data_IF_485691337170
#
_entry.id   IF_485691337170
#
_cell.length_a   1.000
_cell.length_b   1.000
_cell.length_c   1.000
_cell.angle_alpha   90.00
_cell.angle_beta   90.00
_cell.angle_gamma   90.00
#
_symmetry.space_group_name_H-M   'P 1'
#
loop_
_entity.id
_entity.type
_entity.pdbx_description
1 polymer ?
#
# COMPACT_ATOMS: atom_id res chain seq x y z
N UNK A 1 -4.59 17.20 -13.02
CA UNK A 1 -3.35 16.43 -12.68
C UNK A 1 -4.07 14.93 -12.67
N UNK A 2 -3.28 14.47 -13.18
CA UNK A 2 -3.55 12.81 -13.21
C UNK A 2 -2.42 11.70 -12.23
N UNK A 3 -3.83 11.21 -11.60
CA UNK A 3 -2.91 10.39 -10.07
C UNK A 3 -2.96 9.27 -9.97
N UNK A 4 -2.06 8.65 -9.84
CA UNK A 4 -2.21 6.81 -9.74
C UNK A 4 -1.89 6.71 -8.20
N UNK A 5 -2.93 6.74 -7.52
CA UNK A 5 -2.71 6.25 -6.00
C UNK A 5 -3.03 4.62 -5.93
N UNK A 6 -1.90 4.06 -4.99
CA UNK A 6 -1.58 2.77 -4.89
C UNK A 6 -1.67 2.79 -3.32
N UNK A 7 -3.17 1.57 -3.16
CA UNK A 7 -3.17 1.57 -1.40
C UNK A 7 -3.41 0.41 -0.93
N UNK A 8 -2.60 -0.12 0.04
CA UNK A 8 -2.49 -1.12 0.63
C UNK A 8 -3.90 -1.83 1.03
N UNK A 9 -4.99 -1.05 1.35
CA UNK A 9 -6.46 -1.63 1.79
C UNK A 9 -7.19 -1.05 0.96
N UNK A 10 -7.86 -1.88 0.44
CA UNK A 10 -9.02 -1.48 -0.37
C UNK A 10 -9.88 -0.31 0.41
N UNK A 11 -10.31 0.52 0.07
CA UNK A 11 -11.46 1.70 0.87
C UNK A 11 -12.76 1.52 0.62
N UNK A 12 -13.08 0.18 0.80
CA UNK A 12 -14.49 0.08 1.38
C UNK A 12 -14.71 -2.05 1.69
N UNK A 13 -15.69 -2.51 2.36
CA UNK A 13 -15.98 -1.04 2.99
C UNK A 13 -15.36 -0.52 4.62
N UNK A 14 -16.19 0.72 4.60
CA UNK A 14 -15.57 1.96 5.83
C UNK A 14 -15.26 0.96 6.97
N UNK A 15 -14.60 0.04 7.71
CA UNK A 15 -14.68 -0.69 8.42
C UNK A 15 -13.48 -0.88 9.42
N UNK A 16 -12.60 -0.01 8.67
CA UNK A 16 -11.23 0.29 9.91
C UNK A 16 -10.55 1.38 9.52
N UNK A 17 -9.71 2.09 10.52
CA UNK A 17 -8.65 3.31 10.23
C UNK A 17 -8.22 3.49 8.68
N UNK A 18 -7.83 2.10 8.54
CA UNK A 18 -6.87 2.59 6.86
C UNK A 18 -7.63 2.31 6.03
N UNK A 19 -8.60 1.92 6.01
CA UNK A 19 -10.15 2.03 4.53
C UNK A 19 -10.82 3.34 5.08
N UNK A 20 -10.78 3.58 6.13
CA UNK A 20 -11.78 5.13 6.28
C UNK A 20 -10.77 6.16 6.00
N UNK A 21 -9.79 6.29 6.15
CA UNK A 21 -8.82 7.18 5.90
C UNK A 21 -8.32 7.28 4.22
N UNK A 22 -7.80 6.28 3.56
CA UNK A 22 -7.64 6.25 2.42
C UNK A 22 -8.83 6.69 1.50
N UNK A 23 -10.31 6.22 2.11
CA UNK A 23 -11.46 6.71 1.71
C UNK A 23 -11.25 7.84 1.32
N UNK A 24 -11.30 8.69 2.49
CA UNK A 24 -11.73 10.02 2.54
C UNK A 24 -10.40 11.02 1.87
N UNK A 25 -9.50 10.75 1.85
CA UNK A 25 -8.32 10.89 1.42
C UNK A 25 -8.47 10.98 -0.57
N UNK A 26 -8.76 9.93 -0.99
CA UNK A 26 -9.50 9.81 -2.21
C UNK A 26 -10.47 10.30 -2.41
N UNK A 27 -11.62 10.83 -1.88
CA UNK A 27 -12.21 11.66 -2.20
C UNK A 27 -12.06 13.56 -2.39
N UNK A 28 -11.12 13.45 -1.32
CA UNK A 28 -10.77 15.08 -1.23
C UNK A 28 -9.62 15.27 -2.53
N UNK A 29 -9.03 13.96 -2.86
CA UNK A 29 -8.53 13.96 -3.73
C UNK A 29 -8.89 14.15 -5.51
N UNK A 30 -9.76 13.64 -5.49
CA UNK A 30 -10.93 13.37 -6.47
C UNK A 30 -11.30 14.62 -7.14
N UNK A 31 -12.26 15.57 -5.95
CA UNK A 31 -12.57 16.34 -6.36
C UNK A 31 -11.94 17.97 -6.93
N UNK A 32 -10.66 17.82 -7.26
CA UNK A 32 -9.29 18.37 -8.32
C UNK A 32 -8.79 18.29 -9.14
N UNK A 33 -8.88 16.16 -9.10
CA UNK A 33 -7.69 15.85 -9.72
C UNK A 33 -8.59 14.25 -10.14
N UNK A 34 -8.10 13.99 -10.98
CA UNK A 34 -8.25 12.83 -11.47
C UNK A 34 -7.75 11.28 -11.33
N UNK A 35 -8.28 11.30 -10.60
CA UNK A 35 -7.56 9.38 -9.40
C UNK A 35 -7.97 8.15 -10.32
N UNK A 36 -6.85 7.32 -10.54
CA UNK A 36 -7.13 6.09 -11.25
C UNK A 36 -6.48 5.56 -9.51
N UNK A 37 -7.55 4.63 -8.85
CA UNK A 37 -7.12 3.51 -7.69
C UNK A 37 -6.59 2.31 -7.99
N UNK A 38 -5.19 1.76 -7.53
CA UNK A 38 -4.85 0.51 -7.36
C UNK A 38 -4.73 0.49 -5.93
N UNK A 39 -5.55 -0.76 -5.73
CA UNK A 39 -5.31 -1.81 -4.04
C UNK A 39 -5.61 -3.00 -4.38
N UNK A 40 -4.96 -3.24 -3.16
CA UNK A 40 -5.29 -4.79 -2.81
C UNK A 40 -6.53 -5.05 -1.88
N UNK A 41 -6.73 -5.56 -2.48
CA UNK A 41 -8.26 -6.26 -2.04
C UNK A 41 -8.19 -7.90 -1.11
N UNK A 42 -8.68 -7.88 -0.17
CA UNK A 42 -8.15 -9.24 1.12
C UNK A 42 -9.37 -8.31 1.80
N UNK A 43 -9.60 -9.87 3.02
CA UNK A 43 -10.25 -10.43 3.86
C UNK A 43 -12.11 -9.87 3.73
N UNK A 44 -12.01 -8.58 4.53
CA UNK A 44 -13.29 -8.11 4.65
C UNK A 44 -13.79 -7.21 3.64
N UNK A 45 -13.16 -7.04 2.43
CA UNK A 45 -12.81 -5.87 1.03
C UNK A 45 -14.24 -6.70 0.63
N UNK A 46 -14.89 -5.48 0.44
CA UNK A 46 -16.49 -5.46 -0.88
C UNK A 46 -15.67 -4.87 -2.02
N UNK A 47 -15.20 -4.92 -3.36
CA UNK A 47 -15.16 -4.52 -4.42
C UNK A 47 -16.56 -4.30 -5.23
N UNK A 48 -17.48 -5.02 -5.37
CA UNK A 48 -18.83 -5.03 -5.86
C UNK A 48 -19.71 -4.01 -5.12
N UNK A 49 -19.86 -3.56 -3.99
CA UNK A 49 -20.50 -2.76 -2.86
C UNK A 49 -19.75 -1.29 -3.22
N UNK A 50 -18.71 -0.92 -3.28
CA UNK A 50 -17.73 0.45 -3.59
C UNK A 50 -18.26 1.09 -4.90
N UNK A 51 -19.46 1.18 -4.84
CA UNK A 51 -19.96 2.12 -5.98
C UNK A 51 -19.30 3.96 -6.04
N UNK A 52 -19.35 4.42 -4.78
CA UNK A 52 -19.10 5.50 -4.12
C UNK A 52 -17.30 5.66 -4.86
N UNK A 53 -16.49 4.65 -4.53
CA UNK A 53 -15.14 4.88 -5.04
C UNK A 53 -15.38 4.79 -6.81
N UNK A 54 -16.09 4.08 -7.76
CA UNK A 54 -16.13 4.18 -8.67
C UNK A 54 -16.77 5.26 -9.24
N UNK A 55 -17.45 6.34 -8.77
CA UNK A 55 -17.85 7.67 -9.07
C UNK A 55 -17.02 8.76 -9.14
N UNK A 56 -16.23 8.62 -7.52
CA UNK A 56 -15.24 9.84 -7.48
C UNK A 56 -14.01 9.78 -8.36
N UNK A 57 -13.50 8.14 -8.26
CA UNK A 57 -12.25 7.65 -8.81
C UNK A 57 -12.35 7.34 -11.16
N UNK A 58 -11.53 8.30 -11.45
CA UNK A 58 -11.55 7.83 -13.27
C UNK A 58 -11.71 6.69 -13.39
N UNK A 59 -10.96 5.62 -12.61
CA UNK A 59 -10.66 4.13 -12.56
C UNK A 59 -10.36 3.58 -11.19
N UNK A 60 -11.11 2.73 -10.64
CA UNK A 60 -10.75 1.38 -9.51
C UNK A 60 -10.45 0.23 -10.03
N UNK A 61 -9.20 -0.56 -9.84
CA UNK A 61 -8.12 -1.69 -9.71
C UNK A 61 -8.33 -2.17 -8.28
N UNK A 62 -9.02 -3.23 -8.65
CA UNK A 62 -8.60 -4.46 -7.17
C UNK A 62 -7.35 -5.86 -7.61
N UNK A 63 -6.84 -5.67 -6.72
CA UNK A 63 -5.61 -6.92 -6.89
C UNK A 63 -6.30 -7.75 -5.18
N UNK A 64 -6.93 -8.87 -6.42
CA UNK A 64 -7.58 -10.04 -4.88
C UNK A 64 -6.27 -10.93 -4.59
N UNK A 65 -5.20 -10.22 -3.53
CA UNK A 65 -4.23 -10.51 -2.77
C UNK A 65 -4.13 -10.16 -1.33
N UNK A 66 -3.86 -11.00 -0.58
CA UNK A 66 -3.38 -10.49 0.95
C UNK A 66 -1.85 -9.94 0.82
N UNK A 67 -1.57 -9.00 1.48
CA UNK A 67 -0.04 -8.34 1.01
C UNK A 67 0.63 -8.80 2.23
N UNK A 68 0.01 -9.55 3.71
CA UNK A 68 0.39 -9.55 4.93
C UNK A 68 0.16 -11.41 5.11
N UNK A 69 -0.10 -12.19 3.37
CA UNK A 69 0.17 -13.25 3.67
C UNK A 69 1.56 -13.84 3.14
N UNK A 70 1.96 -14.72 4.05
CA UNK A 70 3.17 -15.13 4.16
C UNK A 70 3.81 -16.39 4.10
N UNK A 71 4.43 -17.20 3.05
CA UNK A 71 4.88 -18.33 3.31
C UNK A 71 5.83 -18.43 4.28
N UNK A 72 6.34 -19.76 5.08
CA UNK A 72 7.03 -19.67 6.01
C UNK A 72 8.73 -19.72 5.58
N UNK A 73 8.71 -20.76 4.03
CA UNK A 73 9.79 -20.75 3.28
C UNK A 73 9.97 -19.53 3.20
N UNK A 74 9.14 -18.60 2.18
CA UNK A 74 9.59 -16.98 1.76
C UNK A 74 10.22 -16.10 2.80
N UNK A 75 10.16 -16.11 3.55
CA UNK A 75 10.28 -15.52 5.47
C UNK A 75 11.63 -15.51 5.20
N UNK A 76 12.34 -17.11 5.44
CA UNK A 76 13.80 -17.40 6.01
C UNK A 76 14.43 -16.90 4.57
N UNK A 77 13.94 -16.93 3.53
CA UNK A 77 15.23 -16.42 2.42
C UNK A 77 14.90 -14.73 2.57
N UNK A 78 14.43 -14.37 2.64
CA UNK A 78 13.99 -13.13 3.42
C UNK A 78 14.83 -11.98 4.76
N UNK A 79 15.21 -12.72 5.27
CA UNK A 79 15.38 -12.52 6.00
C UNK A 79 17.19 -12.06 6.39
N UNK A 80 18.06 -12.69 5.48
CA UNK A 80 19.15 -12.10 4.60
C UNK A 80 19.10 -11.50 3.52
N UNK A 81 17.89 -10.74 3.56
CA UNK A 81 17.65 -9.61 2.26
C UNK A 81 17.69 -8.20 2.98
N UNK A 82 18.41 -7.26 2.02
CA UNK A 82 18.66 -5.81 2.60
C UNK A 82 17.58 -5.33 1.88
N UNK A 83 16.03 -5.63 1.68
CA UNK A 83 14.82 -5.70 0.82
C UNK A 83 13.59 -5.22 1.94
N UNK A 84 13.43 -4.84 3.03
CA UNK A 84 12.19 -4.66 3.97
C UNK A 84 11.20 -5.62 3.50
N UNK A 85 11.12 -6.59 4.33
CA UNK A 85 10.02 -7.80 3.86
C UNK A 85 8.81 -7.78 3.64
N UNK A 86 8.26 -6.38 4.30
CA UNK A 86 6.85 -5.46 4.43
C UNK A 86 6.70 -4.78 2.42
N UNK A 87 8.40 -4.40 1.47
CA UNK A 87 7.80 -4.23 0.29
C UNK A 87 7.94 -5.62 -0.65
N UNK A 88 7.58 -6.58 0.16
CA UNK A 88 7.65 -7.76 -1.11
C UNK A 88 6.86 -7.24 -2.35
N UNK A 89 7.54 -7.00 -3.65
CA UNK A 89 6.32 -7.12 -4.84
C UNK A 89 5.82 -8.48 -4.98
N UNK A 90 4.60 -8.44 -4.96
CA UNK A 90 3.45 -9.12 -5.65
C UNK A 90 3.01 -9.19 -6.61
N UNK A 91 3.84 -9.78 -7.84
CA UNK A 91 3.12 -9.71 -9.60
C UNK A 91 1.90 -9.51 -9.66
N UNK A 92 1.08 -9.96 -9.15
CA UNK A 92 -0.29 -9.40 -9.75
C UNK A 92 -0.33 -7.49 -9.18
N UNK A 93 0.53 -7.15 -8.80
CA UNK A 93 0.14 -5.78 -8.34
C UNK A 93 1.15 -5.24 -9.34
N UNK A 94 2.64 -5.66 -9.09
CA UNK A 94 3.52 -5.13 -10.27
C UNK A 94 3.10 -5.35 -11.72
N UNK A 95 2.33 -6.44 -12.42
CA UNK A 95 1.68 -6.00 -13.08
C UNK A 95 0.20 -4.98 -13.56
N UNK A 96 -0.40 -5.06 -12.78
CA UNK A 96 -1.99 -3.83 -12.41
C UNK A 96 -0.97 -3.00 -12.90
N UNK A 97 0.39 -2.38 -12.08
CA UNK A 97 0.69 -1.07 -11.61
C UNK A 97 1.63 -0.94 -13.12
N UNK A 98 2.04 -1.49 -13.87
CA UNK A 98 2.97 -1.68 -15.23
C UNK A 98 1.97 -1.30 -16.14
N UNK A 99 0.79 -2.23 -16.29
CA UNK A 99 -0.72 -2.06 -17.25
C UNK A 99 -1.08 -0.34 -17.00
N UNK A 100 -1.67 0.39 -15.71
CA UNK A 100 -1.69 1.21 -15.39
C UNK A 100 -0.46 2.20 -16.29
N UNK A 101 0.54 2.96 -15.56
CA UNK A 101 1.20 3.17 -16.48
C UNK A 101 1.71 3.26 -17.75
N UNK A 102 1.22 1.98 -18.64
CA UNK A 102 1.17 2.03 -20.19
C UNK A 102 0.19 2.76 -20.56
N UNK A 103 -1.22 2.48 -19.90
CA UNK A 103 -2.09 2.77 -20.45
C UNK A 103 -2.44 4.44 -20.67
N UNK A 104 -1.94 4.99 -19.59
CA UNK A 104 -1.88 7.03 -19.88
C UNK A 104 -0.33 7.26 -18.81
N UNK A 105 -0.38 8.87 -19.15
CA UNK A 105 0.62 9.51 -18.31
C UNK A 105 0.00 10.06 -17.03
N UNK A 106 0.88 9.55 -15.58
CA UNK A 106 0.51 10.16 -14.94
C UNK A 106 1.36 11.14 -14.08
N UNK A 107 0.78 12.52 -13.41
CA UNK A 107 1.73 13.55 -13.17
C UNK A 107 2.54 13.10 -11.71
N UNK A 108 1.62 12.58 -10.82
CA UNK A 108 2.01 11.66 -9.49
C UNK A 108 1.77 10.74 -9.44
N UNK A 109 2.26 9.73 -8.49
CA UNK A 109 2.04 8.44 -8.15
C UNK A 109 2.08 8.85 -6.55
N UNK A 110 1.13 8.15 -5.75
CA UNK A 110 1.46 8.62 -4.32
C UNK A 110 1.02 6.41 -3.79
N UNK A 111 1.96 6.19 -3.20
CA UNK A 111 2.33 4.98 -2.73
C UNK A 111 1.98 5.36 -0.77
N UNK A 112 0.37 4.55 -0.65
CA UNK A 112 -0.13 4.87 0.94
C UNK A 112 0.30 3.79 1.52
N UNK A 113 1.59 3.69 2.42
CA UNK A 113 2.30 2.56 3.23
C UNK A 113 3.52 2.38 2.65
N UNK A 114 4.48 1.82 3.69
CA UNK A 114 5.96 1.27 2.96
C UNK A 114 5.18 -0.32 2.46
N UNK A 115 4.45 -0.53 2.42
CA UNK A 115 3.87 -2.22 1.25
C UNK A 115 3.98 -1.60 -0.24
N UNK A 116 3.35 -0.35 -0.39
CA UNK A 116 3.01 0.18 -1.82
C UNK A 116 4.27 1.08 -1.95
N UNK A 117 5.06 1.24 -1.50
CA UNK A 117 6.26 2.00 -1.81
C UNK A 117 7.02 1.88 -3.17
N UNK A 118 7.37 0.42 -3.10
CA UNK A 118 8.04 -0.09 -4.04
C UNK A 118 7.59 -0.31 -5.47
N UNK A 119 6.52 -0.46 -6.09
CA UNK A 119 5.60 -0.31 -6.84
C UNK A 119 5.41 0.90 -7.30
N UNK A 120 5.55 2.29 -6.62
CA UNK A 120 5.82 3.82 -7.04
C UNK A 120 7.01 3.61 -7.36
N UNK A 121 7.93 3.39 -7.01
CA UNK A 121 9.34 3.01 -7.88
C UNK A 121 9.49 2.75 -9.59
N UNK A 122 8.32 1.69 -10.14
CA UNK A 122 8.07 1.57 -11.54
C UNK A 122 7.80 2.47 -12.10
N UNK A 123 7.23 4.05 -11.70
CA UNK A 123 6.93 5.07 -12.42
C UNK A 123 8.23 5.48 -13.41
N UNK A 124 7.76 5.93 -14.08
CA UNK A 124 8.79 6.40 -15.47
C UNK A 124 9.81 7.39 -14.49
N UNK A 125 10.94 7.58 -14.97
CA UNK A 125 12.10 8.87 -14.58
C UNK A 125 11.39 9.50 -14.98
N UNK A 126 11.36 11.12 -13.58
CA UNK A 126 10.33 12.13 -13.91
C UNK A 126 9.13 12.36 -13.42
N UNK A 127 8.16 11.20 -12.68
CA UNK A 127 6.85 11.59 -12.41
C UNK A 127 7.27 11.64 -11.20
N UNK A 128 6.72 12.59 -10.54
CA UNK A 128 6.89 13.07 -9.25
C UNK A 128 5.87 11.77 -8.22
N UNK A 129 6.55 11.69 -6.94
CA UNK A 129 6.48 10.20 -6.67
C UNK A 129 6.64 10.43 -4.75
N UNK A 130 5.06 10.25 -4.47
CA UNK A 130 4.69 10.49 -2.62
C UNK A 130 4.86 9.23 -2.24
N UNK A 131 5.63 9.03 -1.03
CA UNK A 131 5.05 8.13 -0.28
C UNK A 131 4.12 8.56 1.32
N UNK A 132 2.54 8.32 1.15
CA UNK A 132 1.97 8.81 2.10
C UNK A 132 1.93 7.33 3.38
N UNK A 133 3.01 7.91 4.79
CA UNK A 133 2.89 6.90 5.68
C UNK A 133 1.95 7.66 6.94
N UNK A 134 1.05 6.80 7.74
CA UNK A 134 0.63 6.89 8.66
C UNK A 134 1.08 6.80 9.46
N UNK A 135 2.05 5.40 9.77
CA UNK A 135 2.21 5.02 10.95
C UNK A 135 4.23 4.78 10.98
N UNK A 136 4.72 4.97 12.00
CA UNK A 136 5.92 4.59 12.34
C UNK A 136 6.15 3.55 13.36
N UNK A 137 6.20 2.21 12.30
CA UNK A 137 6.66 0.97 12.76
C UNK A 137 8.39 0.98 13.82
N UNK A 138 8.88 1.58 13.53
CA UNK A 138 9.95 1.81 14.31
C UNK A 138 10.16 2.65 15.26
N UNK A 139 9.33 3.34 15.62
CA UNK A 139 8.90 3.90 16.97
C UNK A 139 8.04 2.97 17.79
N UNK A 140 7.19 2.05 17.39
CA UNK A 140 6.67 1.14 18.38
C UNK A 140 7.74 -0.03 18.53
N UNK A 141 8.32 -0.40 17.50
CA UNK A 141 9.59 -1.29 18.09
C UNK A 141 10.08 -0.70 18.71
N UNK A 142 10.54 0.17 18.89
CA UNK A 142 11.43 1.23 19.90
C UNK A 142 10.91 0.85 20.63
N UNK A 143 9.88 1.45 21.18
CA UNK A 143 8.87 1.42 22.68
C UNK A 143 8.87 0.27 23.16
N UNK A 144 8.67 -1.03 22.36
CA UNK A 144 8.80 -2.45 22.71
C UNK A 144 9.78 -2.90 23.17
N UNK A 145 10.90 -2.60 22.54
CA UNK A 145 12.56 -2.90 22.61
C UNK A 145 12.58 -2.38 24.63
N UNK A 146 12.37 -0.89 24.77
CA UNK A 146 12.71 -0.44 25.86
C UNK A 146 11.58 -0.91 27.13
N UNK A 147 10.39 -1.46 26.93
CA UNK A 147 10.05 -1.86 27.63
C UNK A 147 10.27 -3.56 28.25
N UNK A 148 11.25 -4.34 27.09
CA UNK A 148 11.80 -5.83 27.28
C UNK A 148 12.83 -5.66 28.29
N UNK A 149 12.70 -6.40 28.99
CA UNK A 149 13.82 -6.85 30.32
C UNK A 149 14.99 -7.68 29.98
N UNK A 150 14.53 -8.71 28.66
CA UNK A 150 15.44 -9.84 28.36
C UNK A 150 15.96 -8.96 26.97
N UNK A 151 17.25 -9.98 27.15
CA UNK A 151 17.84 -9.36 26.08
C UNK A 151 17.23 -10.08 24.74
N UNK A 152 17.35 -11.58 24.39
CA UNK A 152 16.55 -12.06 23.42
C UNK A 152 15.08 -11.26 23.00
N UNK A 153 13.79 -10.91 23.79
CA UNK A 153 13.17 -10.20 23.80
C UNK A 153 13.34 -9.51 23.05
N UNK A 154 14.44 -8.17 23.56
CA UNK A 154 14.90 -6.94 22.59
C UNK A 154 15.37 -7.74 21.64
N UNK A 155 16.07 -8.07 21.02
CA UNK A 155 16.44 -8.56 20.12
C UNK A 155 14.68 -9.22 19.02
N UNK A 156 13.88 -9.67 19.59
CA UNK A 156 12.88 -10.21 18.68
C UNK A 156 11.81 -9.01 18.39
N UNK A 157 11.94 -7.52 19.01
CA UNK A 157 11.45 -6.40 18.67
C UNK A 157 11.33 -5.95 17.44
N UNK A 158 12.91 -6.39 16.47
CA UNK A 158 13.61 -5.68 15.31
C UNK A 158 13.01 -6.64 14.53
N UNK A 159 12.56 -7.86 14.87
CA UNK A 159 12.57 -9.52 13.97
C UNK A 159 10.74 -9.33 13.44
#
# INVERSE_FOLDING_TARGET
MKILYLATWFPHPLDNGSKIRVFHLLRALAAKHEVTLLSFAFDTTDVAGAHELRKMCGAVHAVNRNPFQRSLAQNRLRFFSLSPAVARPIPEMVQAVRTALSDQRFDLVIASTGITATYALLAPTGTTRVLEEHNSMTRWAWERYLEEMRKTSRARCWL
#
